data_IF_583394855596
#
_entry.id   IF_583394855596
#
_cell.length_a   1.000
_cell.length_b   1.000
_cell.length_c   1.000
_cell.angle_alpha   90.00
_cell.angle_beta   90.00
_cell.angle_gamma   90.00
#
_symmetry.space_group_name_H-M   'P 1'
#
loop_
_entity.id
_entity.type
_entity.pdbx_description
1 polymer ?
#
# COMPACT_ATOMS: atom_id res chain seq x y z
N UNK A 1 -57.76 26.20 4.82
CA UNK A 1 -56.45 26.36 5.95
C UNK A 1 -55.85 25.18 5.52
N UNK A 2 -54.66 25.15 4.81
CA UNK A 2 -54.10 23.97 4.16
C UNK A 2 -52.61 24.06 4.59
N UNK A 3 -52.11 23.19 5.41
CA UNK A 3 -50.23 23.71 5.52
C UNK A 3 -49.75 22.52 4.59
N UNK A 4 -48.46 23.33 3.79
CA UNK A 4 -47.67 22.56 3.39
C UNK A 4 -46.30 21.81 4.02
N UNK A 5 -46.49 20.11 3.80
CA UNK A 5 -45.83 19.38 4.23
C UNK A 5 -44.56 19.87 3.58
N UNK A 6 -43.43 19.92 4.43
CA UNK A 6 -42.44 20.02 4.21
C UNK A 6 -41.17 18.50 3.89
N UNK A 7 -40.78 18.12 3.09
CA UNK A 7 -40.15 16.92 2.30
C UNK A 7 -38.84 17.65 3.00
N UNK A 8 -38.54 16.94 4.25
CA UNK A 8 -36.97 16.47 4.66
C UNK A 8 -36.03 15.66 4.01
N UNK A 9 -35.55 15.95 2.79
CA UNK A 9 -33.99 15.38 2.40
C UNK A 9 -32.92 15.24 3.20
N UNK A 10 -33.19 14.16 4.45
CA UNK A 10 -32.05 14.10 4.81
C UNK A 10 -31.05 13.26 3.63
N UNK A 11 -30.25 14.42 2.78
CA UNK A 11 -29.21 13.63 1.67
C UNK A 11 -27.92 13.43 2.88
N UNK A 12 -27.25 12.20 2.83
CA UNK A 12 -26.42 11.83 3.50
C UNK A 12 -25.28 12.41 2.61
N UNK A 13 -24.27 13.45 3.32
CA UNK A 13 -23.16 13.83 3.15
C UNK A 13 -22.17 13.38 2.06
N UNK A 14 -21.37 13.50 1.30
CA UNK A 14 -20.30 13.36 0.40
C UNK A 14 -19.35 12.92 1.51
N UNK A 15 -19.32 11.73 1.98
CA UNK A 15 -17.70 10.73 2.63
C UNK A 15 -17.49 9.97 2.06
N UNK A 16 -16.77 10.34 0.73
CA UNK A 16 -16.06 9.71 -0.02
C UNK A 16 -16.19 7.98 0.03
N UNK A 17 -17.06 7.43 -0.97
CA UNK A 17 -17.26 6.14 -1.53
C UNK A 17 -16.34 5.64 -2.47
N UNK A 18 -14.80 5.74 -2.03
CA UNK A 18 -13.93 4.84 -2.76
C UNK A 18 -14.82 3.83 -3.35
N UNK A 19 -15.14 3.77 -4.64
CA UNK A 19 -15.82 2.29 -5.22
C UNK A 19 -14.74 1.51 -5.07
N UNK A 20 -14.61 0.38 -4.68
CA UNK A 20 -14.17 -0.90 -4.69
C UNK A 20 -13.67 -1.18 -5.66
N UNK A 21 -14.34 -0.96 -6.77
CA UNK A 21 -13.73 -0.97 -8.38
C UNK A 21 -12.54 -0.53 -8.66
N UNK A 22 -12.21 0.76 -8.03
CA UNK A 22 -10.96 1.83 -8.07
C UNK A 22 -9.64 1.38 -7.83
N UNK A 23 -10.07 1.09 -6.32
CA UNK A 23 -8.64 1.06 -5.02
C UNK A 23 -7.83 -0.23 -6.29
N UNK A 24 -8.28 -1.42 -6.52
CA UNK A 24 -7.49 -2.38 -6.79
C UNK A 24 -6.69 -2.35 -7.94
N UNK A 25 -7.54 -1.78 -9.07
CA UNK A 25 -6.93 -0.50 -10.45
C UNK A 25 -6.34 0.43 -10.23
N UNK A 26 -6.44 1.01 -9.08
CA UNK A 26 -5.05 2.05 -8.60
C UNK A 26 -3.56 1.26 -8.16
N UNK A 27 -3.94 0.40 -7.39
CA UNK A 27 -2.87 -0.21 -7.28
C UNK A 27 -2.08 -1.10 -8.17
N UNK A 28 -2.89 -1.74 -9.07
CA UNK A 28 -2.15 -2.43 -10.33
C UNK A 28 -1.48 -1.26 -11.00
N UNK A 29 -2.15 -0.08 -11.34
CA UNK A 29 -1.48 1.04 -12.00
C UNK A 29 -0.42 1.53 -11.34
N UNK A 30 -0.09 1.87 -10.08
CA UNK A 30 1.16 1.82 -9.35
C UNK A 30 2.41 0.91 -9.24
N UNK A 31 1.82 -0.40 -9.96
CA UNK A 31 2.17 -1.22 -10.00
C UNK A 31 3.53 -1.46 -11.21
N UNK A 32 2.53 -1.32 -12.59
CA UNK A 32 2.90 -0.78 -13.35
C UNK A 32 3.84 0.40 -13.37
N UNK A 33 3.94 1.63 -13.09
CA UNK A 33 4.53 3.00 -12.66
C UNK A 33 6.04 2.06 -12.17
N UNK A 34 5.92 1.60 -10.82
CA UNK A 34 7.20 0.78 -10.29
C UNK A 34 8.05 0.10 -11.33
N UNK A 35 7.26 -1.00 -11.70
CA UNK A 35 7.81 -1.93 -12.99
C UNK A 35 8.73 -1.40 -14.18
N UNK A 36 8.56 -0.25 -14.36
CA UNK A 36 9.27 0.70 -15.55
C UNK A 36 9.83 1.54 -14.92
N UNK A 37 10.28 1.49 -13.24
CA UNK A 37 11.38 2.34 -12.94
C UNK A 37 12.96 1.21 -12.86
N UNK A 38 13.63 1.74 -13.26
CA UNK A 38 14.71 0.53 -13.07
C UNK A 38 15.35 0.84 -11.46
N UNK A 39 15.58 -0.41 -10.56
CA UNK A 39 15.98 -0.62 -9.62
C UNK A 39 16.71 -1.38 -9.14
N UNK A 40 17.43 -1.68 -8.56
CA UNK A 40 18.69 -2.75 -7.39
C UNK A 40 17.99 -3.03 -6.71
N UNK A 41 17.22 -2.54 -6.01
CA UNK A 41 16.43 -3.02 -4.91
C UNK A 41 15.19 -3.55 -5.07
N UNK A 42 14.91 -4.90 -4.05
CA UNK A 42 13.88 -5.60 -4.74
C UNK A 42 12.82 -5.49 -3.82
N UNK A 43 12.77 -4.16 -3.02
CA UNK A 43 11.46 -3.92 -2.55
C UNK A 43 11.41 -2.59 -2.16
N UNK A 44 10.14 -2.05 -2.14
CA UNK A 44 9.97 -0.58 -2.19
C UNK A 44 9.03 0.10 -1.03
N UNK A 45 9.29 1.31 -0.20
CA UNK A 45 7.77 1.47 0.22
C UNK A 45 7.69 3.09 -0.06
N UNK A 46 7.42 3.76 -0.62
CA UNK A 46 6.57 4.87 -1.20
C UNK A 46 5.38 5.48 -0.50
N UNK A 47 5.39 6.74 0.33
CA UNK A 47 4.48 7.77 0.16
C UNK A 47 3.79 8.25 -1.08
N UNK A 48 2.21 8.18 -0.93
CA UNK A 48 2.00 8.95 -1.43
C UNK A 48 0.83 9.86 -0.51
N UNK A 49 0.18 10.91 -1.17
CA UNK A 49 -0.69 12.08 -0.42
C UNK A 49 -1.35 11.33 0.90
N UNK A 50 -2.32 10.42 1.00
CA UNK A 50 -3.20 9.65 1.95
C UNK A 50 -2.76 8.03 1.91
N UNK A 51 -2.03 7.77 1.23
CA UNK A 51 -1.58 6.70 0.96
C UNK A 51 0.17 5.81 1.09
N UNK A 52 0.06 4.91 1.55
CA UNK A 52 1.32 4.22 1.67
C UNK A 52 1.47 2.63 0.35
N UNK A 53 2.15 2.77 0.04
CA UNK A 53 2.58 1.71 -1.02
C UNK A 53 3.90 0.71 -0.99
N UNK A 54 4.08 -0.18 -0.73
CA UNK A 54 4.78 -1.47 -0.37
C UNK A 54 4.66 -2.22 -1.87
N UNK A 55 5.71 -2.37 -2.36
CA UNK A 55 6.08 -3.22 -3.58
C UNK A 55 7.21 -4.09 -3.08
N UNK A 56 7.22 -5.21 -3.65
CA UNK A 56 8.65 -6.08 -3.33
C UNK A 56 8.36 -7.36 -4.79
N UNK A 57 9.47 -7.00 -5.02
CA UNK A 57 9.98 -8.13 -6.31
C UNK A 57 10.64 -9.65 -6.09
N UNK A 58 10.58 -9.88 -4.77
CA UNK A 58 10.89 -10.90 -4.57
C UNK A 58 9.68 -12.04 -4.30
N UNK A 59 10.41 -13.65 -3.82
CA UNK A 59 9.18 -14.59 -4.23
C UNK A 59 7.35 -13.97 -3.44
N UNK A 60 6.57 -15.11 -3.82
CA UNK A 60 5.36 -14.88 -3.83
C UNK A 60 5.37 -15.19 -1.74
N UNK A 61 6.46 -15.82 -0.97
CA UNK A 61 6.06 -15.98 0.26
C UNK A 61 6.35 -14.60 0.88
N UNK A 62 6.75 -13.76 0.60
CA UNK A 62 7.01 -12.59 0.88
C UNK A 62 5.52 -11.78 1.04
N UNK A 63 4.55 -12.55 0.38
CA UNK A 63 3.62 -11.60 0.38
C UNK A 63 2.54 -11.38 1.52
N UNK A 64 2.57 -12.86 2.11
CA UNK A 64 2.26 -13.03 3.56
C UNK A 64 2.87 -11.81 4.74
N UNK A 65 4.38 -11.66 4.51
CA UNK A 65 4.84 -10.91 5.40
C UNK A 65 4.48 -9.59 5.04
N UNK A 66 4.44 -9.09 3.98
CA UNK A 66 4.04 -7.84 3.38
C UNK A 66 2.55 -7.55 3.90
N UNK A 67 1.73 -8.45 3.58
CA UNK A 67 0.04 -7.77 4.34
C UNK A 67 0.12 -7.79 5.84
N UNK A 68 1.21 -8.85 6.46
CA UNK A 68 1.20 -8.99 7.71
C UNK A 68 1.98 -8.00 8.35
N UNK A 69 3.01 -7.16 7.76
CA UNK A 69 3.28 -5.89 8.35
C UNK A 69 2.87 -4.27 8.09
N UNK A 70 1.87 -4.76 7.19
CA UNK A 70 1.52 -3.27 6.46
C UNK A 70 0.26 -3.12 7.44
N UNK A 71 -0.59 -3.97 7.78
CA UNK A 71 -1.74 -3.75 8.13
C UNK A 71 -1.74 -3.59 9.58
N UNK A 72 -0.47 -3.14 10.29
CA UNK A 72 -0.13 -2.60 11.48
C UNK A 72 0.14 -1.15 11.29
N UNK A 73 0.09 -0.76 10.12
CA UNK A 73 0.56 0.84 9.85
C UNK A 73 -0.94 1.29 9.26
N UNK A 74 -2.17 0.53 8.49
CA UNK A 74 -2.82 0.98 7.74
C UNK A 74 -3.73 0.17 7.76
N UNK A 75 -5.01 0.79 7.15
CA UNK A 75 -5.79 -0.54 6.15
C UNK A 75 -5.06 -0.63 5.13
N UNK A 76 -5.29 -2.21 4.98
CA UNK A 76 -4.84 -2.54 3.27
C UNK A 76 -6.31 -2.23 1.99
N UNK A 77 -6.08 -1.92 1.38
CA UNK A 77 -7.24 -1.28 0.33
C UNK A 77 -7.04 -2.61 -0.44
N UNK A 78 -5.79 -2.54 -1.22
CA UNK A 78 -5.83 -3.63 -2.05
C UNK A 78 -4.25 -4.51 -2.22
N UNK A 79 -4.41 -5.95 -2.34
CA UNK A 79 -3.45 -6.50 -2.79
C UNK A 79 -2.99 -7.05 -3.79
N UNK A 80 -1.85 -6.32 -4.73
CA UNK A 80 -2.05 -7.00 -6.24
C UNK A 80 -0.74 -7.22 -6.59
N UNK A 81 -1.03 -8.07 -7.96
CA UNK A 81 0.48 -9.09 -8.30
C UNK A 81 0.39 -8.71 -10.21
N UNK A 82 1.63 -7.96 -10.29
CA UNK A 82 1.68 -7.82 -12.04
C UNK A 82 3.26 -8.89 -12.59
N UNK A 83 2.62 -9.00 -13.61
CA UNK A 83 3.88 -9.92 -14.31
C UNK A 83 4.98 -8.46 -14.70
N UNK A 84 6.32 -9.02 -13.93
CA UNK A 84 7.15 -7.75 -13.87
C UNK A 84 8.06 -8.11 -15.33
N UNK A 85 8.35 -6.67 -16.14
CA UNK A 85 9.49 -7.38 -17.06
C UNK A 85 10.86 -7.21 -16.59
N UNK A 86 11.32 -6.80 -15.42
CA UNK A 86 12.88 -6.82 -14.78
C UNK A 86 13.21 -8.11 -14.99
N UNK A 87 14.43 -8.21 -15.57
CA UNK A 87 14.92 -9.50 -15.59
C UNK A 87 15.80 -9.67 -14.48
N UNK A 88 15.41 -9.17 -12.81
CA UNK A 88 15.92 -9.70 -11.31
C UNK A 88 14.56 -10.36 -10.54
N UNK A 89 13.71 -11.13 -11.23
CA UNK A 89 12.52 -10.71 -10.45
C UNK A 89 11.44 -11.55 -10.53
N UNK A 90 10.14 -12.32 -9.65
CA UNK A 90 9.43 -13.07 -9.95
C UNK A 90 8.30 -12.13 -10.79
N UNK A 91 6.88 -12.07 -10.36
CA UNK A 91 6.10 -11.04 -10.47
C UNK A 91 6.24 -9.77 -9.65
N UNK A 92 5.83 -8.84 -9.94
CA UNK A 92 5.89 -7.98 -8.67
C UNK A 92 4.38 -7.32 -7.88
N UNK A 93 4.43 -7.62 -6.27
CA UNK A 93 3.66 -8.00 -5.68
C UNK A 93 3.46 -6.24 -4.98
N UNK A 94 2.26 -6.02 -4.63
CA UNK A 94 1.81 -4.71 -4.36
C UNK A 94 0.97 -4.79 -3.46
N UNK A 95 0.92 -3.91 -1.80
CA UNK A 95 0.46 -3.71 -1.40
C UNK A 95 -0.29 -2.21 -1.14
N UNK A 96 -1.25 -1.67 -1.43
CA UNK A 96 -1.90 -0.04 -0.88
C UNK A 96 -2.37 0.23 0.33
N UNK A 97 -1.96 0.81 0.56
CA UNK A 97 -2.49 1.20 2.45
C UNK A 97 -3.43 2.36 2.52
N UNK A 98 -4.29 2.50 2.97
CA UNK A 98 -4.98 3.90 3.90
C UNK A 98 -4.14 3.93 5.11
N UNK A 99 -3.69 5.47 5.15
CA UNK A 99 -2.93 5.77 6.47
C UNK A 99 -2.95 6.85 7.07
N UNK A 100 -3.75 6.34 8.12
CA UNK A 100 -4.23 7.83 9.28
C UNK A 100 -2.79 8.63 9.77
N UNK A 101 -3.37 9.93 9.05
CA UNK A 101 -2.10 10.78 9.77
C UNK A 101 -1.31 11.29 8.44
N UNK A 102 0.23 11.49 8.88
CA UNK A 102 1.02 11.51 7.87
C UNK A 102 1.56 10.65 6.89
N UNK A 103 1.52 10.55 5.82
CA UNK A 103 1.86 9.08 5.37
C UNK A 103 3.39 9.03 4.92
N UNK A 104 4.35 9.90 5.18
CA UNK A 104 5.17 10.31 4.92
C UNK A 104 6.31 9.92 6.66
N UNK A 105 5.73 9.94 7.77
CA UNK A 105 5.53 9.24 8.93
C UNK A 105 5.37 8.16 8.57
N UNK A 106 4.34 6.87 8.21
CA UNK A 106 4.08 5.66 7.76
C UNK A 106 4.93 5.24 7.28
N UNK A 107 5.41 5.56 6.05
CA UNK A 107 6.03 5.06 5.26
C UNK A 107 7.59 4.57 5.49
N UNK A 108 8.05 5.90 5.99
CA UNK A 108 9.56 5.45 7.49
C UNK A 108 9.32 4.14 8.45
N UNK A 109 8.23 4.46 8.77
CA UNK A 109 8.13 3.21 10.11
C UNK A 109 7.58 1.85 9.70
N UNK A 110 6.97 2.14 8.63
CA UNK A 110 7.03 0.71 7.46
C UNK A 110 8.09 0.23 7.08
N UNK A 111 9.04 1.05 6.48
CA UNK A 111 9.97 0.53 5.98
C UNK A 111 10.93 0.18 6.79
N UNK A 112 11.20 0.77 8.02
CA UNK A 112 11.85 -0.05 8.90
C UNK A 112 11.72 -1.20 9.26
N UNK A 113 10.28 -1.58 9.51
CA UNK A 113 9.90 -2.44 10.18
C UNK A 113 9.50 -3.98 9.29
N UNK A 114 9.34 -3.37 8.23
CA UNK A 114 9.79 -4.36 6.98
C UNK A 114 10.98 -4.90 6.24
N UNK A 115 11.74 -4.11 6.42
CA UNK A 115 13.58 -4.67 6.74
C UNK A 115 13.82 -5.55 7.72
N UNK A 116 13.18 -4.84 8.69
CA UNK A 116 13.45 -6.38 10.04
C UNK A 116 12.99 -7.29 9.93
N UNK A 117 11.73 -6.98 8.96
CA UNK A 117 10.99 -8.57 8.92
C UNK A 117 11.24 -9.59 8.06
N UNK A 118 12.14 -8.67 6.53
CA UNK A 118 12.27 -9.42 5.63
C UNK A 118 13.92 -9.90 5.47
N UNK A 119 14.89 -8.99 5.73
CA UNK A 119 16.34 -9.18 6.16
C UNK A 119 16.72 -10.68 6.91
N UNK A 120 17.70 -11.47 6.25
CA UNK A 120 18.19 -12.65 6.88
C UNK A 120 18.68 -12.20 8.58
N UNK A 121 18.27 -12.60 9.75
CA UNK A 121 19.06 -12.46 10.99
C UNK A 121 20.28 -12.93 10.86
N UNK A 122 21.17 -11.23 10.50
CA UNK A 122 22.53 -11.07 10.45
C UNK A 122 23.12 -11.13 12.04
N UNK A 123 23.99 -12.21 12.41
CA UNK A 123 24.82 -12.47 13.35
C UNK A 123 25.12 -10.96 14.29
N UNK A 124 25.58 -9.88 13.06
CA UNK A 124 26.76 -8.63 13.28
C UNK A 124 25.99 -7.86 13.73
N UNK A 125 26.50 -7.11 15.13
CA UNK A 125 26.40 -5.90 15.26
C UNK A 125 26.25 -4.48 14.55
N UNK A 126 25.80 -4.32 13.57
CA UNK A 126 26.03 -3.47 12.97
C UNK A 126 24.30 -3.35 12.14
N UNK A 127 23.48 -3.19 12.91
CA UNK A 127 21.71 -2.85 12.29
C UNK A 127 22.25 -1.49 12.09
N UNK A 128 21.31 -0.91 11.64
CA UNK A 128 21.32 0.78 11.27
C UNK A 128 20.72 1.18 12.13
N UNK A 129 20.63 1.89 13.29
CA UNK A 129 20.03 2.63 13.97
C UNK A 129 21.06 3.76 14.01
#
# INVERSE_FOLDING_TARGET
MTAPKTFDTCLPSPVDRIDPMDVTALCRNYLRIFDAIPTEVPWSVVALERHVMVVDARDESTSVIMEAVASRFGEILATESVTSTRCDGGPLLGCLLNVAGNADDAAGRLRAAYWQATEPASDGENQPF
#
